data_IF_347577248469
#
_entry.id   IF_347577248469
#
_cell.length_a   1.000
_cell.length_b   1.000
_cell.length_c   1.000
_cell.angle_alpha   90.00
_cell.angle_beta   90.00
_cell.angle_gamma   90.00
#
_symmetry.space_group_name_H-M   'P 1'
#
loop_
_entity.id
_entity.type
_entity.pdbx_description
1 polymer ?
#
# COMPACT_ATOMS: atom_id res chain seq x y z
N UNK A 1 -17.09 6.14 7.18
CA UNK A 1 -16.00 5.78 6.66
C UNK A 1 -14.99 5.40 7.75
N UNK A 2 -14.56 5.51 9.42
CA UNK A 2 -14.33 5.02 9.95
C UNK A 2 -14.27 3.65 10.28
N UNK A 3 -15.48 3.06 10.14
CA UNK A 3 -16.43 1.91 10.61
C UNK A 3 -15.78 0.93 9.28
N UNK A 4 -15.84 1.28 8.12
CA UNK A 4 -15.30 0.80 6.86
C UNK A 4 -13.70 0.28 7.77
N UNK A 5 -13.15 1.36 8.09
CA UNK A 5 -11.89 0.81 8.40
C UNK A 5 -11.40 0.08 9.15
N UNK A 6 -12.19 0.00 10.28
CA UNK A 6 -12.18 -1.12 11.89
C UNK A 6 -12.49 -2.24 11.46
N UNK A 7 -14.00 -2.35 10.15
CA UNK A 7 -14.49 -4.09 9.84
C UNK A 7 -13.17 -4.40 9.33
N UNK A 8 -12.37 -3.69 8.25
CA UNK A 8 -11.47 -3.86 7.35
C UNK A 8 -9.79 -4.67 8.28
N UNK A 9 -9.94 -3.69 9.45
CA UNK A 9 -8.39 -3.71 10.33
C UNK A 9 -8.97 -5.32 11.19
N UNK A 10 -10.15 -5.45 11.32
CA UNK A 10 -10.47 -6.85 12.30
C UNK A 10 -10.32 -8.24 11.25
N UNK A 11 -10.92 -7.66 9.64
CA UNK A 11 -10.34 -8.93 8.69
C UNK A 11 -8.87 -9.20 8.98
N UNK A 12 -8.24 -8.49 8.63
CA UNK A 12 -6.72 -8.56 8.92
C UNK A 12 -5.91 -9.34 9.59
N UNK A 13 -6.37 -9.21 10.87
CA UNK A 13 -6.41 -9.88 12.12
C UNK A 13 -6.63 -10.62 12.07
N UNK A 14 -8.04 -11.48 12.15
CA UNK A 14 -8.89 -12.71 11.95
C UNK A 14 -7.83 -14.10 10.74
N UNK A 15 -8.04 -13.25 9.69
CA UNK A 15 -7.63 -14.39 8.57
C UNK A 15 -5.82 -14.07 8.31
N UNK A 16 -5.67 -12.94 8.79
CA UNK A 16 -4.10 -12.87 8.26
C UNK A 16 -3.84 -12.37 6.87
N UNK A 17 -4.92 -12.16 5.52
CA UNK A 17 -4.83 -11.85 4.63
C UNK A 17 -4.03 -10.81 4.65
N UNK A 18 -3.57 -10.23 3.48
CA UNK A 18 -3.80 -8.78 3.38
C UNK A 18 -4.86 -8.10 3.00
N UNK A 19 -4.58 -7.03 2.93
CA UNK A 19 -5.92 -6.12 2.50
C UNK A 19 -5.38 -4.67 1.58
N UNK A 20 -5.52 -4.60 0.76
CA UNK A 20 -5.71 -3.15 0.14
C UNK A 20 -6.77 -2.68 -0.60
N UNK A 21 -6.40 -1.07 -0.41
CA UNK A 21 -8.05 -0.46 -1.29
C UNK A 21 -7.51 1.06 -0.93
N UNK A 22 -8.31 1.93 -2.03
CA UNK A 22 -8.16 3.43 -1.99
C UNK A 22 -8.92 4.06 -1.04
N UNK A 23 -8.69 5.14 -0.08
CA UNK A 23 -9.70 5.57 0.87
C UNK A 23 -9.16 6.85 0.67
N UNK A 24 -10.44 8.06 0.79
CA UNK A 24 -10.45 9.35 1.19
C UNK A 24 -9.35 9.65 2.25
N UNK A 25 -8.29 10.24 2.53
CA UNK A 25 -7.39 10.99 3.88
C UNK A 25 -8.00 12.14 3.86
N UNK A 26 -7.84 12.82 4.80
CA UNK A 26 -7.52 14.41 5.35
C UNK A 26 -6.71 14.50 5.83
N UNK A 27 -6.07 15.68 5.16
CA UNK A 27 -5.01 16.43 5.18
C UNK A 27 -5.12 16.93 6.79
N UNK A 28 -4.53 17.28 7.54
CA UNK A 28 -3.86 18.40 8.54
C UNK A 28 -3.93 19.78 8.35
N UNK A 29 -3.87 19.70 6.91
CA UNK A 29 -4.06 21.39 6.19
C UNK A 29 -5.48 21.27 5.78
N UNK A 30 -6.46 20.35 6.01
CA UNK A 30 -7.61 20.29 5.57
C UNK A 30 -7.76 19.18 3.85
N UNK A 31 -6.83 19.33 3.49
CA UNK A 31 -7.10 18.95 1.96
C UNK A 31 -7.48 17.47 2.45
N UNK A 32 -8.02 16.75 1.27
CA UNK A 32 -8.58 15.68 0.86
C UNK A 32 -7.32 14.91 -0.05
N UNK A 33 -7.25 13.90 0.17
CA UNK A 33 -6.36 13.28 -0.79
C UNK A 33 -6.50 11.53 -0.91
N UNK A 34 -6.51 10.94 -2.24
CA UNK A 34 -6.53 9.60 -2.19
C UNK A 34 -5.51 8.97 -1.50
N UNK A 35 -5.81 7.76 -0.97
CA UNK A 35 -4.48 6.63 -0.03
C UNK A 35 -4.78 5.71 -0.33
N UNK A 36 -3.50 4.88 -0.83
CA UNK A 36 -4.16 3.60 -1.31
C UNK A 36 -3.35 3.46 0.38
N UNK A 37 -4.18 2.39 0.61
CA UNK A 37 -3.82 1.69 2.29
C UNK A 37 -3.86 0.48 1.82
N UNK A 38 -2.64 -0.32 2.55
CA UNK A 38 -2.47 -1.30 2.73
C UNK A 38 -2.36 -1.97 4.10
N UNK A 39 -2.67 -2.88 4.04
CA UNK A 39 -2.68 -3.54 5.58
C UNK A 39 -2.38 -5.12 5.97
N UNK A 40 -1.32 -5.69 6.36
CA UNK A 40 -1.41 -6.78 7.18
C UNK A 40 -0.68 -6.88 8.34
N UNK A 41 -1.02 -8.24 8.50
CA UNK A 41 -0.39 -8.87 10.04
C UNK A 41 0.74 -9.06 10.07
N UNK A 42 1.43 -8.73 10.92
CA UNK A 42 2.94 -9.18 11.42
C UNK A 42 2.72 -10.01 12.78
N UNK A 43 4.08 -11.17 12.87
CA UNK A 43 4.27 -11.97 14.40
C UNK A 43 4.98 -11.41 14.76
N UNK A 44 5.64 -10.97 15.79
CA UNK A 44 6.74 -10.96 17.08
C UNK A 44 7.42 -12.51 17.08
N UNK A 45 8.36 -12.13 17.83
CA UNK A 45 9.17 -13.16 18.38
C UNK A 45 8.49 -13.68 19.57
N UNK A 46 7.46 -13.26 20.22
CA UNK A 46 6.85 -13.63 20.95
C UNK A 46 5.27 -14.38 20.71
N UNK A 47 5.31 -14.20 19.23
CA UNK A 47 3.93 -14.99 19.20
C UNK A 47 3.04 -13.87 19.07
N UNK A 48 3.28 -13.03 19.02
CA UNK A 48 1.98 -12.08 19.71
C UNK A 48 1.59 -11.19 18.09
N UNK A 49 0.58 -10.74 18.09
CA UNK A 49 -0.13 -10.30 16.75
C UNK A 49 0.11 -8.69 16.22
N UNK A 50 0.45 -8.29 15.48
CA UNK A 50 0.32 -6.72 15.29
C UNK A 50 -0.01 -6.85 13.67
N UNK A 51 -0.42 -5.14 13.85
CA UNK A 51 -0.92 -4.71 11.95
C UNK A 51 -0.01 -3.98 11.99
N UNK A 52 0.25 -3.91 10.42
CA UNK A 52 1.17 -2.76 9.89
C UNK A 52 0.28 -2.39 8.71
N UNK A 53 -0.03 -0.87 8.61
CA UNK A 53 -0.70 -0.04 8.14
C UNK A 53 0.34 0.59 6.99
N UNK A 54 0.24 0.23 5.77
CA UNK A 54 1.03 1.22 5.02
C UNK A 54 0.19 2.53 3.94
N UNK A 55 0.51 3.39 3.85
CA UNK A 55 -0.62 4.77 3.34
C UNK A 55 0.07 5.41 2.43
N UNK A 56 0.14 4.92 1.09
CA UNK A 56 0.35 6.10 0.11
C UNK A 56 0.04 6.82 -0.93
N UNK A 57 0.14 8.02 -1.05
CA UNK A 57 -0.53 9.16 -2.02
C UNK A 57 -0.29 8.31 -3.60
N UNK A 58 -1.91 8.09 -3.71
CA UNK A 58 -1.97 7.26 -4.96
C UNK A 58 -1.36 8.22 -6.75
N UNK A 59 -1.27 9.43 -6.40
CA UNK A 59 -0.62 10.23 -7.21
C UNK A 59 1.02 9.63 -7.53
N UNK A 60 1.63 9.95 -6.10
CA UNK A 60 2.97 9.31 -5.91
C UNK A 60 3.22 7.91 -6.42
N UNK A 61 2.13 7.29 -6.14
CA UNK A 61 2.65 5.48 -6.30
C UNK A 61 2.46 5.31 -8.19
N UNK A 62 1.64 5.84 -8.48
CA UNK A 62 1.40 5.93 -10.09
C UNK A 62 2.50 6.27 -10.71
N UNK A 63 3.19 7.31 -10.55
CA UNK A 63 4.44 8.13 -11.24
C UNK A 63 5.60 7.02 -10.73
N UNK A 64 5.52 6.30 -9.66
CA UNK A 64 6.76 5.49 -9.26
C UNK A 64 6.33 4.30 -10.21
N UNK A 65 5.73 3.84 -10.16
CA UNK A 65 5.38 2.51 -11.05
C UNK A 65 5.47 2.35 -12.54
N UNK A 66 4.89 4.03 -12.86
CA UNK A 66 4.96 3.77 -14.18
C UNK A 66 6.62 4.43 -14.76
N UNK A 67 7.27 4.59 -13.88
CA UNK A 67 9.16 4.98 -13.72
C UNK A 67 9.75 3.75 -13.67
N UNK A 68 9.11 2.70 -12.95
CA UNK A 68 9.92 1.21 -12.79
C UNK A 68 9.23 0.60 -13.85
N UNK A 69 8.28 0.72 -14.29
CA UNK A 69 7.64 -0.20 -15.85
C UNK A 69 8.46 0.40 -16.43
N UNK A 70 8.80 1.73 -17.07
CA UNK A 70 9.51 2.10 -17.92
C UNK A 70 11.10 2.06 -18.17
N UNK A 71 11.69 1.86 -16.97
CA UNK A 71 13.38 1.30 -16.61
C UNK A 71 12.93 0.05 -16.66
N UNK A 72 12.39 -0.81 -16.68
CA UNK A 72 12.28 -2.34 -16.44
C UNK A 72 11.98 -2.56 -18.50
N UNK A 73 11.34 -1.94 -19.46
CA UNK A 73 11.26 -1.85 -20.39
C UNK A 73 12.43 -1.42 -21.48
N UNK A 74 13.13 -0.34 -20.65
CA UNK A 74 14.36 -0.25 -21.30
C UNK A 74 15.38 -0.79 -20.92
N UNK A 75 15.60 -1.61 -19.89
CA UNK A 75 16.21 -2.72 -19.50
C UNK A 75 16.35 -3.62 -20.59
N UNK A 76 14.71 -4.01 -21.01
CA UNK A 76 14.45 -5.39 -21.71
C UNK A 76 14.94 -4.78 -23.20
N UNK A 77 14.58 -3.63 -23.87
CA UNK A 77 15.44 -3.36 -24.92
C UNK A 77 16.50 -2.46 -25.31
N UNK A 78 17.68 -2.74 -24.04
CA UNK A 78 18.77 -2.38 -24.30
C UNK A 78 19.58 -4.03 -24.92
N UNK A 79 20.00 -3.94 -26.17
CA UNK A 79 20.53 -4.62 -26.43
C UNK A 79 22.14 -5.09 -25.47
N UNK A 80 21.86 -6.37 -24.71
CA UNK A 80 23.23 -6.75 -24.15
C UNK A 80 23.75 -6.96 -24.89
N UNK A 81 24.76 -5.64 -25.26
CA UNK A 81 26.21 -6.16 -26.51
C UNK A 81 27.09 -7.36 -25.63
N UNK A 82 26.54 -7.92 -27.35
CA UNK A 82 28.05 -8.95 -27.00
C UNK A 82 28.75 -7.69 -28.14
#
# INVERSE_FOLDING_TARGET
>A
HLDTVLTLFARVMDDGESWAGVVPVRNKDGSTRRVEFRNMRLQDDQREYWALGLATDQATLQQVERHLALSAQLVSQSPIGL
#
